data_IF_061746022338
#
_entry.id   IF_061746022338
#
_cell.length_a   1.000
_cell.length_b   1.000
_cell.length_c   1.000
_cell.angle_alpha   90.00
_cell.angle_beta   90.00
_cell.angle_gamma   90.00
#
_symmetry.space_group_name_H-M   'P 1'
#
loop_
_entity.id
_entity.type
_entity.pdbx_description
1 polymer ?
#
# COMPACT_ATOMS: atom_id res chain seq x y z
N UNK A 1 -0.41 16.95 11.89
CA UNK A 1 0.70 17.64 11.42
C UNK A 1 0.99 18.01 10.71
N UNK A 2 1.39 20.01 11.07
CA UNK A 2 1.63 21.09 10.08
C UNK A 2 2.31 20.69 8.58
N UNK A 3 2.78 19.02 8.52
CA UNK A 3 3.27 19.70 7.26
C UNK A 3 2.66 18.12 6.04
N UNK A 4 1.34 17.85 6.51
CA UNK A 4 0.92 16.56 5.41
C UNK A 4 -0.40 17.31 5.61
N UNK A 5 -0.28 17.26 3.73
CA UNK A 5 -1.98 17.12 3.00
C UNK A 5 -2.58 15.97 2.91
N UNK A 6 -3.78 15.85 3.36
CA UNK A 6 -4.91 15.03 3.09
C UNK A 6 -4.39 14.69 1.35
N UNK A 7 -4.22 13.20 1.20
CA UNK A 7 -4.03 12.75 -0.35
C UNK A 7 -5.01 13.07 -1.05
N UNK A 8 -5.71 13.06 -0.92
CA UNK A 8 -6.95 13.46 -2.45
C UNK A 8 -6.61 15.11 -2.67
N UNK A 9 -6.46 16.18 -1.47
CA UNK A 9 -6.03 17.26 -2.09
C UNK A 9 -4.96 17.81 -2.50
N UNK A 10 -3.83 16.84 -2.22
CA UNK A 10 -2.74 17.12 -2.65
C UNK A 10 -2.93 16.16 -4.20
N UNK A 11 -3.41 15.63 -4.50
CA UNK A 11 -3.83 14.87 -6.26
C UNK A 11 -4.48 16.11 -6.59
N UNK A 12 -5.87 16.13 -6.39
CA UNK A 12 -6.43 17.45 -6.95
C UNK A 12 -5.54 18.85 -7.06
N UNK A 13 -4.55 19.21 -6.47
CA UNK A 13 -3.68 20.29 -6.64
C UNK A 13 -2.42 20.14 -8.06
N UNK A 14 -2.21 18.62 -7.76
CA UNK A 14 -1.54 18.20 -8.38
C UNK A 14 -2.19 18.33 -9.95
N UNK A 15 -3.27 17.87 -10.08
CA UNK A 15 -4.05 17.93 -11.60
C UNK A 15 -4.11 19.22 -11.80
N UNK A 16 -4.16 20.48 -10.88
CA UNK A 16 -4.83 21.62 -11.45
C UNK A 16 -3.66 22.63 -11.87
N UNK A 17 -2.66 22.19 -11.06
CA UNK A 17 -1.35 22.97 -11.65
C UNK A 17 -0.77 22.51 -12.78
N UNK A 18 -0.72 21.03 -13.23
CA UNK A 18 -0.12 20.80 -14.75
C UNK A 18 -1.13 20.53 -15.80
N UNK A 19 -2.39 20.98 -15.58
CA UNK A 19 -3.28 21.38 -16.42
C UNK A 19 -2.85 22.72 -16.80
N UNK A 20 -2.95 23.63 -15.86
CA UNK A 20 -2.45 25.03 -15.86
C UNK A 20 -1.17 25.16 -17.10
N UNK A 21 -0.18 24.57 -16.33
CA UNK A 21 1.16 24.40 -17.10
C UNK A 21 1.03 23.67 -18.30
N UNK A 22 0.36 23.03 -19.11
CA UNK A 22 -0.02 23.02 -20.57
C UNK A 22 -0.77 20.79 -20.54
N UNK A 23 -0.93 20.41 -18.79
CA UNK A 23 -0.78 19.20 -18.89
C UNK A 23 0.24 18.01 -19.43
N UNK A 24 1.23 18.20 -18.79
CA UNK A 24 2.38 17.55 -19.39
C UNK A 24 2.14 16.00 -18.19
N UNK A 25 3.05 14.73 -18.69
CA UNK A 25 2.86 13.25 -18.15
C UNK A 25 3.54 13.43 -16.77
N UNK A 26 2.93 12.63 -15.79
CA UNK A 26 3.05 12.48 -14.66
C UNK A 26 2.78 11.04 -14.10
N UNK A 27 2.80 10.17 -12.92
CA UNK A 27 2.37 9.45 -12.60
C UNK A 27 2.37 9.90 -10.92
N UNK A 28 1.47 8.73 -10.34
CA UNK A 28 1.20 8.89 -9.09
C UNK A 28 1.82 7.65 -8.41
N UNK A 29 3.14 8.22 -7.81
CA UNK A 29 3.88 7.09 -6.46
C UNK A 29 3.17 6.84 -4.92
N UNK A 30 2.24 6.14 -4.35
CA UNK A 30 1.37 6.33 -3.70
C UNK A 30 2.24 4.74 -2.90
N UNK A 31 1.97 5.37 -1.32
CA UNK A 31 2.57 4.81 -0.64
C UNK A 31 1.26 4.27 0.80
N UNK A 32 0.11 3.18 0.39
CA UNK A 32 -0.94 2.96 1.30
C UNK A 32 -1.11 1.90 2.39
N UNK A 33 0.03 2.43 3.31
CA UNK A 33 0.55 2.49 4.25
C UNK A 33 -0.80 2.54 5.39
N UNK A 34 -0.73 1.22 6.43
CA UNK A 34 -2.19 1.81 7.28
C UNK A 34 -1.62 3.11 8.24
N UNK A 35 -2.76 3.78 8.67
CA UNK A 35 -2.62 4.36 9.32
C UNK A 35 -1.76 4.71 10.64
N UNK A 36 -1.69 3.37 11.20
CA UNK A 36 -0.31 3.15 12.19
C UNK A 36 0.85 1.76 11.36
N UNK A 37 1.83 2.48 11.20
CA UNK A 37 2.68 1.61 10.83
C UNK A 37 3.28 0.69 11.69
N UNK A 38 2.62 0.68 13.00
CA UNK A 38 2.33 -0.66 13.97
C UNK A 38 1.30 -1.46 13.79
N UNK A 39 0.09 -1.16 12.95
CA UNK A 39 -1.43 -1.47 12.75
C UNK A 39 -1.09 -2.21 12.04
N UNK A 40 -0.71 -3.65 11.43
CA UNK A 40 -1.21 -4.48 10.41
C UNK A 40 -2.98 -4.44 9.56
N UNK A 41 -3.46 -4.42 10.75
CA UNK A 41 -4.84 -4.60 10.66
C UNK A 41 -5.79 -3.34 9.65
N UNK A 42 -5.04 -2.77 8.31
CA UNK A 42 -5.59 -1.15 7.74
C UNK A 42 -7.26 -1.60 7.76
N UNK A 43 -7.93 -2.31 7.63
CA UNK A 43 -9.15 -2.18 7.66
C UNK A 43 -9.90 -1.88 9.13
N UNK A 44 -9.16 -1.52 9.98
CA UNK A 44 -9.32 -0.87 11.11
C UNK A 44 -9.22 0.85 10.73
N UNK A 45 -8.51 1.09 9.91
CA UNK A 45 -8.29 2.69 10.05
C UNK A 45 -9.36 3.72 9.77
N UNK A 46 -9.27 4.38 10.73
CA UNK A 46 -10.59 5.41 10.98
C UNK A 46 -10.18 6.40 9.89
N UNK A 47 -9.41 7.51 9.44
CA UNK A 47 -9.11 8.71 8.81
C UNK A 47 -9.16 7.97 7.61
N UNK A 48 -9.09 6.79 6.89
CA UNK A 48 -9.44 6.34 5.58
C UNK A 48 -10.94 5.80 5.70
N UNK A 49 -11.64 7.44 4.81
CA UNK A 49 -12.96 6.97 4.50
C UNK A 49 -12.89 6.89 2.70
N UNK A 50 -14.11 6.61 2.45
CA UNK A 50 -14.56 6.05 0.97
C UNK A 50 -15.40 7.06 0.42
N UNK A 51 -15.04 8.48 0.94
CA UNK A 51 -14.92 9.68 0.01
C UNK A 51 -13.90 9.84 -0.51
N UNK A 52 -13.75 10.85 -1.67
CA UNK A 52 -12.90 11.77 -2.50
C UNK A 52 -11.85 12.71 -1.33
N UNK A 53 -12.53 13.35 -0.83
CA UNK A 53 -11.82 14.27 0.33
C UNK A 53 -11.43 13.17 1.61
N UNK A 54 -11.22 11.78 1.12
CA UNK A 54 -10.79 10.88 2.39
C UNK A 54 -8.93 11.85 3.22
N UNK A 55 -9.12 11.88 4.38
CA UNK A 55 -7.94 12.11 4.88
C UNK A 55 -6.50 11.06 4.37
N UNK A 56 -6.30 9.84 4.12
CA UNK A 56 -5.53 9.19 3.60
C UNK A 56 -6.09 8.10 2.91
N UNK A 57 -5.35 7.54 2.06
CA UNK A 57 -5.87 6.27 0.92
C UNK A 57 -4.64 5.37 1.80
N UNK A 58 -5.28 4.35 2.38
CA UNK A 58 -4.55 3.17 2.84
C UNK A 58 -5.14 2.02 1.75
N UNK A 59 -4.73 1.09 2.33
CA UNK A 59 -5.66 -0.08 1.46
C UNK A 59 -7.06 -0.70 1.90
N UNK A 60 -7.51 0.11 3.01
CA UNK A 60 -8.67 0.13 3.42
C UNK A 60 -9.45 0.71 2.23
N UNK A 61 -8.90 1.84 1.66
CA UNK A 61 -9.95 2.84 1.07
C UNK A 61 -9.36 2.80 -0.65
N UNK A 62 -8.12 1.37 -1.17
CA UNK A 62 -7.60 1.89 -1.78
C UNK A 62 -8.53 2.26 -3.88
N UNK A 63 -9.61 1.83 -3.70
CA UNK A 63 -10.48 2.04 -4.61
C UNK A 63 -11.02 3.48 -4.66
N UNK A 64 -10.69 4.90 -3.66
CA UNK A 64 -10.36 5.76 -3.56
C UNK A 64 -9.88 6.54 -5.28
N UNK A 65 -8.63 5.98 -4.75
CA UNK A 65 -7.20 5.82 -5.65
C UNK A 65 -7.76 5.74 -6.68
N UNK A 66 -8.17 4.45 -7.32
CA UNK A 66 -8.38 3.89 -8.16
C UNK A 66 -9.63 4.35 -9.00
N UNK A 67 -10.78 4.78 -8.32
CA UNK A 67 -11.62 5.73 -9.21
C UNK A 67 -11.35 7.07 -9.52
N UNK A 68 -10.39 7.49 -8.45
CA UNK A 68 -9.90 8.95 -8.58
C UNK A 68 -9.10 9.28 -9.76
N UNK A 69 -8.32 8.43 -10.31
CA UNK A 69 -7.17 8.14 -11.44
C UNK A 69 -7.91 8.10 -12.82
N UNK A 70 -9.19 7.40 -12.90
CA UNK A 70 -10.00 7.45 -14.21
C UNK A 70 -11.00 8.54 -13.97
N UNK A 71 -10.85 9.50 -13.70
CA UNK A 71 -11.57 10.97 -13.72
C UNK A 71 -11.33 11.42 -15.22
N UNK A 72 -12.33 12.00 -15.54
CA UNK A 72 -11.68 12.60 -16.87
C UNK A 72 -10.89 14.00 -16.52
N UNK A 73 -10.78 14.37 -15.31
CA UNK A 73 -9.71 15.53 -14.34
C UNK A 73 -8.53 14.81 -14.63
N UNK A 74 -8.40 13.73 -14.32
CA UNK A 74 -7.31 13.48 -13.89
C UNK A 74 -6.41 13.12 -15.21
N UNK A 75 -7.00 12.48 -16.47
CA UNK A 75 -6.67 11.97 -17.09
C UNK A 75 -5.87 12.78 -17.82
N UNK A 76 -4.90 12.59 -18.44
CA UNK A 76 -3.71 13.14 -19.48
C UNK A 76 -4.40 13.52 -20.93
N UNK A 77 -4.37 15.37 -20.74
CA UNK A 77 -4.92 15.25 -22.22
C UNK A 77 -6.05 15.08 -22.15
N UNK A 78 -7.25 14.60 -20.90
CA UNK A 78 -8.58 13.93 -20.80
C UNK A 78 -8.69 12.70 -21.87
N UNK A 79 -7.80 11.82 -21.77
CA UNK A 79 -7.79 10.84 -22.66
C UNK A 79 -7.16 9.57 -22.16
N UNK A 80 -5.92 9.88 -21.41
CA UNK A 80 -5.01 8.49 -21.42
C UNK A 80 -4.78 8.60 -19.47
N UNK A 81 -5.22 7.59 -19.07
CA UNK A 81 -5.06 7.23 -17.50
C UNK A 81 -3.52 7.14 -16.86
N UNK A 82 -3.46 8.23 -16.21
CA UNK A 82 -1.77 8.31 -15.37
C UNK A 82 -1.99 7.03 -14.55
N UNK A 83 -0.36 6.48 -14.89
CA UNK A 83 0.67 5.53 -14.21
C UNK A 83 0.29 5.49 -12.77
N UNK A 84 -0.05 4.51 -11.74
CA UNK A 84 -0.53 4.84 -10.32
C UNK A 84 0.80 3.13 -10.07
N UNK A 85 1.36 3.39 -9.54
CA UNK A 85 2.62 2.76 -8.70
C UNK A 85 2.44 2.94 -7.13
N UNK A 86 1.89 1.99 -6.56
CA UNK A 86 2.35 1.50 -4.83
C UNK A 86 3.53 1.64 -4.89
N UNK A 87 4.36 2.54 -4.58
CA UNK A 87 5.82 2.50 -4.61
C UNK A 87 6.39 1.66 -3.22
N UNK A 88 5.83 1.96 -2.38
CA UNK A 88 6.50 1.10 -1.37
C UNK A 88 5.24 0.90 0.01
N UNK A 89 5.08 -0.25 0.68
CA UNK A 89 4.18 -0.86 1.55
C UNK A 89 4.69 -2.21 1.90
N UNK A 90 4.03 -2.37 3.20
CA UNK A 90 4.33 -3.91 4.08
C UNK A 90 3.76 -3.61 4.92
N UNK A 91 2.13 -4.59 5.65
CA UNK A 91 1.80 -4.32 6.95
C UNK A 91 3.28 -4.87 7.73
N UNK A 92 3.21 -4.67 8.63
CA UNK A 92 3.90 -4.30 10.07
C UNK A 92 3.59 -5.74 10.74
N UNK A 93 5.05 -6.70 11.46
CA UNK A 93 4.64 -7.45 12.38
C UNK A 93 5.33 -7.19 13.68
N UNK A 94 4.38 -7.12 14.93
CA UNK A 94 5.35 -6.23 16.11
C UNK A 94 6.08 -6.98 16.16
N UNK A 95 5.78 -8.30 16.47
CA UNK A 95 7.22 -9.06 17.06
C UNK A 95 6.87 -10.44 16.37
N UNK A 96 7.41 -11.43 16.75
CA UNK A 96 7.94 -12.91 15.84
C UNK A 96 6.72 -14.02 16.81
N UNK A 97 6.07 -13.15 17.28
CA UNK A 97 4.54 -14.42 18.29
C UNK A 97 3.93 -14.82 16.55
N UNK A 98 3.52 -15.83 17.49
CA UNK A 98 2.70 -16.76 16.25
C UNK A 98 1.44 -15.72 15.69
N UNK A 99 0.99 -15.04 17.03
CA UNK A 99 -0.19 -13.82 16.87
C UNK A 99 0.01 -12.85 15.89
N UNK A 100 1.74 -12.30 16.10
CA UNK A 100 1.55 -10.92 15.54
C UNK A 100 1.99 -11.19 13.73
N UNK A 101 2.68 -12.61 13.41
CA UNK A 101 3.13 -12.84 12.32
C UNK A 101 1.56 -13.54 11.43
N UNK A 102 0.62 -13.71 12.02
CA UNK A 102 -0.72 -14.47 11.77
C UNK A 102 -1.32 -13.05 11.20
N UNK A 103 -1.45 -11.91 11.93
CA UNK A 103 -1.77 -10.51 11.61
C UNK A 103 -1.05 -9.96 10.16
N UNK A 104 0.24 -9.84 10.18
CA UNK A 104 0.90 -9.17 8.90
C UNK A 104 0.42 -10.42 8.13
N UNK A 105 0.66 -10.99 7.92
CA UNK A 105 0.13 -12.12 6.87
C UNK A 105 -1.89 -12.08 6.09
N UNK A 106 -2.27 -11.31 7.25
CA UNK A 106 -3.82 -10.57 7.12
C UNK A 106 -3.82 -9.73 6.43
N UNK A 107 -3.14 -8.97 6.87
CA UNK A 107 -2.72 -7.78 6.45
C UNK A 107 -2.58 -7.11 4.97
N UNK A 108 -1.58 -8.70 4.78
CA UNK A 108 -0.73 -8.95 3.32
C UNK A 108 -2.07 -9.56 1.95
N UNK A 109 -2.66 -10.17 2.57
CA UNK A 109 -3.72 -11.18 1.95
C UNK A 109 -5.10 -9.60 1.75
N UNK A 110 -5.61 -9.47 2.73
CA UNK A 110 -6.30 -8.00 2.89
C UNK A 110 -5.97 -6.97 1.76
N UNK A 111 -4.71 -6.88 1.72
CA UNK A 111 -3.65 -5.63 0.41
C UNK A 111 -3.85 -6.37 -0.92
N UNK A 112 -3.56 -7.42 -0.91
CA UNK A 112 -3.71 -8.49 -2.10
C UNK A 112 -4.71 -8.56 -2.84
N UNK A 113 -6.10 -8.59 -2.64
CA UNK A 113 -7.66 -8.78 -2.22
C UNK A 113 -8.00 -7.16 -2.62
N UNK A 114 -7.51 -6.37 -2.11
CA UNK A 114 -7.88 -4.87 -2.68
C UNK A 114 -7.25 -4.60 -3.92
N UNK A 115 -5.99 -4.74 -4.54
CA UNK A 115 -5.28 -4.44 -5.69
C UNK A 115 -6.03 -5.28 -6.44
N UNK A 116 -6.43 -6.68 -6.58
CA UNK A 116 -6.83 -7.38 -7.43
C UNK A 116 -8.41 -6.80 -8.11
N UNK A 117 -9.03 -5.86 -6.93
CA UNK A 117 -10.25 -5.22 -7.08
C UNK A 117 -9.80 -3.88 -8.04
N UNK A 118 -8.55 -2.98 -7.57
CA UNK A 118 -8.27 -2.06 -8.46
C UNK A 118 -7.73 -1.70 -9.38
N UNK A 119 -7.98 -2.20 -10.90
CA UNK A 119 -7.71 -1.96 -12.25
C UNK A 119 -6.89 -0.83 -12.78
N UNK A 120 -6.97 0.12 -11.94
CA UNK A 120 -6.43 1.66 -12.16
C UNK A 120 -5.06 1.85 -11.40
N UNK A 121 -4.46 0.24 -10.82
CA UNK A 121 -3.46 0.56 -10.17
C UNK A 121 -2.40 -0.24 -11.34
N UNK A 122 -1.26 0.34 -11.60
CA UNK A 122 -0.06 -0.50 -12.49
C UNK A 122 0.28 -1.58 -12.27
N UNK A 123 1.21 -1.11 -10.69
CA UNK A 123 2.45 -1.91 -9.97
C UNK A 123 2.02 -2.03 -8.69
N UNK A 124 2.76 -2.89 -8.03
CA UNK A 124 2.94 -2.88 -6.72
C UNK A 124 4.12 -3.23 -6.37
N UNK A 125 4.75 -2.52 -5.62
CA UNK A 125 6.59 -2.71 -5.11
C UNK A 125 6.13 -2.97 -3.30
N UNK A 126 6.58 -3.99 -3.09
CA UNK A 126 6.68 -4.51 -1.36
C UNK A 126 7.58 -4.25 -0.98
N UNK A 127 7.06 -3.42 -0.34
CA UNK A 127 9.16 -2.94 0.86
C UNK A 127 9.76 -3.89 1.80
N UNK A 128 10.83 -4.17 1.08
CA UNK A 128 11.48 -5.09 2.44
C UNK A 128 11.44 -6.27 2.19
N UNK A 129 12.17 -7.62 1.67
CA UNK A 129 12.61 -8.73 1.90
C UNK A 129 12.77 -9.14 3.20
N UNK A 130 13.66 -8.18 3.74
CA UNK A 130 14.01 -9.05 5.22
C UNK A 130 13.72 -7.32 6.26
N UNK A 131 13.17 -8.02 7.59
CA UNK A 131 13.46 -6.78 8.39
C UNK A 131 14.65 -6.26 8.43
N UNK A 132 14.64 -5.43 8.36
CA UNK A 132 15.56 -4.26 9.00
C UNK A 132 15.57 -3.52 9.90
N UNK A 133 16.61 -3.56 11.03
CA UNK A 133 16.78 -3.16 12.12
C UNK A 133 16.92 -1.40 11.99
N UNK A 134 17.17 -1.14 10.71
CA UNK A 134 16.90 0.16 10.67
C UNK A 134 15.89 1.04 10.57
N UNK A 135 14.51 0.61 10.33
CA UNK A 135 13.05 0.82 10.17
C UNK A 135 13.02 1.19 11.69
N UNK A 136 13.24 1.71 12.02
CA UNK A 136 13.00 2.21 13.52
C UNK A 136 12.08 1.18 14.71
N UNK A 137 12.39 0.09 14.57
CA UNK A 137 11.52 -0.79 15.28
C UNK A 137 10.29 -2.19 14.47
N UNK A 138 9.87 -1.49 12.98
CA UNK A 138 9.20 -1.92 12.48
C UNK A 138 9.87 -3.41 11.91
N UNK A 139 8.67 -4.27 11.40
CA UNK A 139 9.26 -5.97 10.64
C UNK A 139 8.51 -5.80 9.51
N UNK A 140 8.20 -5.24 8.66
CA UNK A 140 7.95 -5.12 7.57
C UNK A 140 7.90 -5.96 6.33
N UNK A 141 9.48 -6.80 6.53
CA UNK A 141 9.92 -7.46 5.66
C UNK A 141 8.94 -8.63 5.65
N UNK A 142 9.02 -9.50 4.53
CA UNK A 142 8.67 -10.86 4.88
C UNK A 142 9.24 -12.13 5.19
N UNK A 143 10.68 -11.38 6.02
CA UNK A 143 11.65 -13.11 6.30
C UNK A 143 12.35 -11.97 7.30
N UNK A 144 12.51 -12.58 8.36
CA UNK A 144 13.05 -12.35 9.36
C UNK A 144 14.29 -11.25 9.49
N UNK A 145 14.88 -10.83 10.60
CA UNK A 145 16.13 -10.04 10.67
C UNK A 145 17.22 -11.54 9.94
N UNK A 146 17.83 -10.99 9.19
CA UNK A 146 19.03 -11.64 9.05
C UNK A 146 20.21 -12.34 9.65
N UNK A 147 20.26 -11.45 11.10
CA UNK A 147 20.57 -12.02 12.32
C UNK A 147 19.96 -12.26 13.15
N UNK A 148 18.63 -13.03 12.97
CA UNK A 148 17.48 -13.63 14.09
C UNK A 148 18.36 -14.52 14.76
N UNK A 149 18.32 -14.82 16.34
CA UNK A 149 18.98 -15.80 16.50
C UNK A 149 18.54 -17.09 16.44
N UNK A 150 17.03 -17.48 16.27
CA UNK A 150 16.33 -18.32 16.05
C UNK A 150 15.77 -19.24 15.19
N UNK A 151 15.78 -17.84 13.85
CA UNK A 151 15.69 -18.36 12.49
C UNK A 151 16.30 -17.15 11.72
N UNK A 152 17.49 -17.18 11.19
CA UNK A 152 18.18 -16.41 10.38
C UNK A 152 17.47 -16.06 9.03
N UNK A 153 17.25 -14.53 9.20
CA UNK A 153 16.43 -14.65 7.26
C UNK A 153 14.94 -15.99 7.11
N UNK A 154 14.46 -16.30 8.34
CA UNK A 154 13.40 -17.14 8.26
C UNK A 154 12.06 -16.45 7.50
N UNK A 155 11.45 -16.99 6.73
CA UNK A 155 9.87 -17.24 5.90
C UNK A 155 9.40 -17.03 7.09
N UNK A 156 8.47 -15.53 6.63
CA UNK A 156 7.16 -15.25 7.73
C UNK A 156 6.31 -15.79 6.65
N UNK A 157 4.68 -15.69 7.55
CA UNK A 157 3.76 -16.32 7.02
C UNK A 157 3.10 -15.59 5.90
N UNK A 158 3.46 -14.27 5.88
CA UNK A 158 2.94 -13.30 4.46
C UNK A 158 3.80 -13.20 3.59
N UNK A 159 4.88 -14.36 3.61
CA UNK A 159 5.96 -14.89 2.81
C UNK A 159 4.72 -15.85 1.82
N UNK A 160 4.15 -16.42 2.03
CA UNK A 160 3.68 -17.30 1.82
C UNK A 160 2.55 -16.81 0.82
N UNK A 161 1.88 -15.95 1.54
CA UNK A 161 0.69 -15.28 1.39
C UNK A 161 1.13 -14.49 -0.05
N UNK A 162 2.17 -13.78 -0.47
CA UNK A 162 3.17 -12.86 -1.42
C UNK A 162 3.16 -13.76 -2.25
N UNK A 163 3.70 -14.97 -2.33
CA UNK A 163 4.11 -15.85 -3.31
C UNK A 163 3.02 -16.35 -3.96
N UNK A 164 1.95 -17.07 -3.10
CA UNK A 164 0.67 -17.47 -3.81
C UNK A 164 -0.38 -16.44 -4.33
N UNK A 165 -0.10 -14.82 -4.36
CA UNK A 165 -0.70 -14.12 -5.45
C UNK A 165 -0.52 -14.12 -6.88
N UNK A 166 -2.11 -14.15 -7.08
CA UNK A 166 -2.18 -14.25 -8.83
C UNK A 166 -1.91 -15.49 -9.03
N UNK A 167 -1.78 -16.19 -7.97
CA UNK A 167 -1.37 -17.77 -8.59
C UNK A 167 -3.36 -18.62 -7.96
N UNK A 168 -3.33 -20.58 -8.59
CA UNK A 168 -4.40 -20.88 -8.41
C UNK A 168 -3.74 -21.42 -6.68
N UNK A 169 -3.17 -21.21 -6.11
CA UNK A 169 -2.82 -21.42 -4.72
C UNK A 169 -3.46 -20.27 -3.58
N UNK A 170 -3.89 -19.11 -4.40
CA UNK A 170 -4.31 -18.30 -3.46
C UNK A 170 -5.40 -18.88 -2.46
N UNK A 171 -6.34 -19.24 -2.27
CA UNK A 171 -7.12 -19.79 -1.43
C UNK A 171 -6.39 -20.69 -0.60
N UNK A 172 -5.39 -21.77 -0.45
CA UNK A 172 -4.82 -22.36 -0.04
C UNK A 172 -3.57 -21.71 1.22
N UNK A 173 -3.51 -20.34 1.64
CA UNK A 173 -2.16 -19.46 2.34
C UNK A 173 -3.21 -18.54 2.97
#
# INVERSE_FOLDING_TARGET
>A
NEYCYPSAQLLELLVDYTQAEGDFKWGVAHHPYPQSLFEPKSWLDDQATFDYDTPQITFKNLEVLDAWIKQPRALYQGKIKRTVFLSEQNPNSKDYSEEALREQAAGMAYAMKKLEACDGIDAYQMHGWFDQRAEGGLRIGVRRFMDDETDPGGRKPAWFVFQAFGTDREDEV
#
